data_IF_341635928565
#
_entry.id   IF_341635928565
#
_cell.length_a   1.000
_cell.length_b   1.000
_cell.length_c   1.000
_cell.angle_alpha   90.00
_cell.angle_beta   90.00
_cell.angle_gamma   90.00
#
_symmetry.space_group_name_H-M   'P 1'
#
loop_
_entity.id
_entity.type
_entity.pdbx_description
1 polymer ?
#
# COMPACT_ATOMS: atom_id res chain seq x y z
N UNK A 1 -58.18 48.19 36.77
CA UNK A 1 -57.22 47.80 35.87
C UNK A 1 -57.43 46.53 36.31
N UNK A 2 -57.60 45.37 35.13
CA UNK A 2 -57.13 44.02 35.35
C UNK A 2 -55.80 43.00 35.72
N UNK A 3 -55.61 42.67 36.72
CA UNK A 3 -54.44 41.31 36.68
C UNK A 3 -54.59 40.80 35.40
N UNK A 4 -53.34 40.27 35.02
CA UNK A 4 -53.32 38.64 34.65
C UNK A 4 -51.43 38.59 34.46
N UNK A 5 -51.01 37.68 35.22
CA UNK A 5 -50.09 36.69 35.34
C UNK A 5 -50.19 36.10 34.28
N UNK A 6 -48.98 35.93 33.28
CA UNK A 6 -48.96 34.93 31.98
C UNK A 6 -47.64 34.40 32.34
N UNK A 7 -47.92 32.79 32.98
CA UNK A 7 -46.96 32.01 32.77
C UNK A 7 -46.49 31.80 31.19
N UNK A 8 -45.38 31.86 31.11
CA UNK A 8 -45.08 31.41 29.51
C UNK A 8 -43.66 29.92 29.21
N UNK A 9 -44.39 29.09 29.06
CA UNK A 9 -43.82 27.78 28.48
C UNK A 9 -42.31 27.75 28.49
N UNK A 10 -41.85 26.40 29.00
CA UNK A 10 -40.75 25.51 29.14
C UNK A 10 -40.87 25.43 27.84
N UNK A 11 -39.35 25.96 26.92
CA UNK A 11 -38.74 25.65 25.67
C UNK A 11 -37.41 24.75 26.11
N UNK A 12 -38.00 23.41 25.89
CA UNK A 12 -36.85 22.35 25.82
C UNK A 12 -36.46 22.55 24.28
N UNK A 13 -35.03 23.10 24.34
CA UNK A 13 -34.69 22.80 22.64
C UNK A 13 -33.83 21.87 23.18
N UNK A 14 -34.00 21.08 22.59
CA UNK A 14 -33.37 19.69 22.50
C UNK A 14 -31.92 19.91 21.70
N UNK A 15 -30.88 20.02 22.68
CA UNK A 15 -29.49 19.95 21.92
C UNK A 15 -29.34 18.88 21.22
N UNK A 16 -29.50 18.25 19.78
CA UNK A 16 -30.01 17.61 19.36
C UNK A 16 -28.15 18.16 18.76
N UNK A 17 -26.97 17.21 19.56
CA UNK A 17 -25.82 17.18 19.15
C UNK A 17 -25.93 16.03 17.97
N UNK A 18 -26.34 16.50 17.10
CA UNK A 18 -26.12 15.73 15.83
C UNK A 18 -24.31 15.77 15.92
N UNK A 19 -23.65 14.57 16.06
CA UNK A 19 -22.55 14.36 15.87
C UNK A 19 -22.45 14.10 14.40
N UNK A 20 -21.51 14.84 14.03
CA UNK A 20 -20.88 14.71 12.34
C UNK A 20 -21.02 13.01 12.27
N UNK A 21 -21.49 12.73 11.22
CA UNK A 21 -20.94 11.29 10.91
C UNK A 21 -19.88 11.32 10.51
N UNK A 22 -18.71 10.50 11.10
CA UNK A 22 -17.55 10.30 10.53
C UNK A 22 -17.69 10.24 8.75
N UNK A 23 -17.46 11.20 8.28
CA UNK A 23 -17.12 10.98 6.86
C UNK A 23 -16.15 9.91 6.85
N UNK A 24 -16.52 8.83 6.30
CA UNK A 24 -15.40 7.89 6.16
C UNK A 24 -14.64 8.65 5.42
N UNK A 25 -13.76 8.76 5.74
CA UNK A 25 -12.30 9.00 4.87
C UNK A 25 -12.09 8.08 3.96
N UNK A 26 -12.78 8.28 2.61
CA UNK A 26 -12.54 6.82 1.44
C UNK A 26 -10.52 6.40 1.67
N UNK A 27 -10.48 5.62 1.97
CA UNK A 27 -8.76 5.17 1.66
C UNK A 27 -8.38 5.59 1.02
N UNK A 28 -7.60 6.66 0.61
CA UNK A 28 -7.08 6.96 -0.70
C UNK A 28 -6.17 5.88 -1.41
N UNK A 29 -5.77 4.90 -0.72
CA UNK A 29 -4.66 4.26 -0.82
C UNK A 29 -5.37 3.04 -1.88
N UNK A 30 -4.45 2.44 -2.74
CA UNK A 30 -4.27 1.48 -3.81
C UNK A 30 -3.30 0.25 -3.02
N UNK A 31 -3.83 -0.90 -3.29
CA UNK A 31 -3.47 -2.02 -2.65
C UNK A 31 -2.63 -3.04 -4.22
N UNK A 32 -2.06 -2.93 -4.23
CA UNK A 32 -1.03 -3.57 -5.99
C UNK A 32 -0.11 -5.06 -5.60
N UNK A 33 0.24 -5.68 -6.37
CA UNK A 33 0.82 -6.85 -6.25
C UNK A 33 2.02 -6.80 -7.02
N UNK A 34 3.10 -6.33 -6.21
CA UNK A 34 4.35 -5.81 -7.07
C UNK A 34 5.38 -7.07 -7.27
N UNK A 35 6.04 -6.97 -8.43
CA UNK A 35 6.97 -8.13 -9.09
C UNK A 35 8.16 -7.54 -9.43
N UNK A 36 9.10 -8.03 -8.94
CA UNK A 36 10.86 -8.17 -9.78
C UNK A 36 10.75 -9.09 -10.76
N UNK A 37 11.33 -8.95 -12.18
CA UNK A 37 11.49 -9.74 -13.09
C UNK A 37 12.89 -10.10 -12.78
N UNK A 38 13.22 -11.70 -12.85
CA UNK A 38 14.59 -11.57 -13.00
C UNK A 38 15.05 -12.14 -14.22
N UNK A 39 16.49 -12.16 -14.38
CA UNK A 39 17.36 -12.62 -15.52
C UNK A 39 16.52 -13.65 -15.94
N UNK A 40 16.39 -15.05 -14.94
CA UNK A 40 15.97 -16.04 -15.54
C UNK A 40 14.44 -16.50 -15.97
N UNK A 41 14.13 -15.06 -16.06
CA UNK A 41 12.29 -14.80 -15.90
C UNK A 41 11.22 -15.55 -14.85
N UNK A 42 12.37 -15.96 -13.88
CA UNK A 42 11.54 -15.46 -12.50
C UNK A 42 11.12 -14.63 -12.25
N UNK A 43 9.86 -14.25 -11.39
CA UNK A 43 9.14 -13.46 -10.43
C UNK A 43 9.37 -13.27 -8.99
N UNK A 44 9.86 -11.90 -8.66
CA UNK A 44 9.55 -11.85 -6.76
C UNK A 44 8.56 -11.34 -6.74
N UNK A 45 7.61 -11.41 -6.18
CA UNK A 45 6.03 -11.07 -5.90
C UNK A 45 6.13 -10.75 -4.30
N UNK A 46 5.51 -9.63 -4.04
CA UNK A 46 5.29 -8.66 -2.86
C UNK A 46 3.90 -8.08 -2.90
N UNK A 47 3.31 -7.44 -1.97
CA UNK A 47 2.23 -6.81 -1.49
C UNK A 47 2.70 -5.58 -1.47
N UNK A 48 2.23 -4.47 -2.37
CA UNK A 48 2.70 -3.07 -1.53
C UNK A 48 1.05 -2.27 -1.69
N UNK A 49 0.87 -1.03 -1.25
CA UNK A 49 0.25 -0.52 -0.47
C UNK A 49 1.07 1.40 -1.05
N UNK A 50 -0.18 1.42 -2.07
CA UNK A 50 0.33 3.09 -2.76
C UNK A 50 -0.72 4.24 -2.29
N UNK A 51 -0.35 5.12 -1.39
CA UNK A 51 -1.22 6.15 -0.84
C UNK A 51 -0.46 7.70 -0.69
N UNK A 52 -1.07 8.40 -0.76
CA UNK A 52 -0.26 9.60 -1.14
C UNK A 52 1.33 10.05 -1.43
N UNK A 53 1.54 9.47 -2.55
CA UNK A 53 3.29 9.17 -3.01
C UNK A 53 4.18 8.46 -2.38
N UNK A 54 3.61 7.48 -1.14
CA UNK A 54 4.43 6.57 -0.58
C UNK A 54 4.06 5.49 -1.10
N UNK A 55 5.09 4.40 -1.21
CA UNK A 55 4.60 3.13 -1.46
C UNK A 55 5.14 2.23 0.19
N UNK A 56 4.23 1.54 0.48
CA UNK A 56 4.63 0.84 1.54
C UNK A 56 4.68 -0.60 0.94
N UNK A 57 6.33 -1.54 0.98
CA UNK A 57 6.27 -2.80 0.75
C UNK A 57 6.15 -3.24 2.35
N UNK A 58 5.59 -4.37 2.13
CA UNK A 58 5.17 -5.80 2.59
C UNK A 58 6.51 -6.59 2.42
N UNK A 59 7.07 -7.38 3.27
CA UNK A 59 7.98 -8.23 3.38
C UNK A 59 7.49 -9.54 4.34
N UNK A 60 7.06 -10.07 3.75
CA UNK A 60 6.10 -11.10 4.72
C UNK A 60 4.82 -10.66 6.08
N UNK A 61 4.74 -11.52 7.01
CA UNK A 61 3.55 -10.53 8.10
C UNK A 61 4.09 -9.83 8.51
N UNK A 62 5.45 -9.47 9.37
CA UNK A 62 5.60 -8.88 9.52
C UNK A 62 6.72 -7.52 9.48
N UNK A 63 7.45 -7.47 8.46
CA UNK A 63 8.27 -6.65 8.28
C UNK A 63 7.49 -5.65 6.93
N UNK A 64 7.61 -4.11 7.21
CA UNK A 64 7.72 -3.38 5.70
C UNK A 64 8.09 -1.82 6.03
N UNK A 65 8.57 -1.86 4.98
CA UNK A 65 9.19 -0.40 4.75
C UNK A 65 8.54 0.37 3.80
N UNK A 66 8.88 2.22 4.22
CA UNK A 66 8.55 2.73 2.89
C UNK A 66 9.38 2.74 2.01
N UNK A 67 8.57 3.76 0.72
CA UNK A 67 9.46 4.33 -0.16
C UNK A 67 8.42 5.64 -0.52
N UNK A 68 9.11 6.74 -0.35
CA UNK A 68 8.73 8.09 -0.93
C UNK A 68 8.80 8.24 -2.72
N UNK A 69 7.96 8.77 -3.21
CA UNK A 69 7.70 8.92 -4.36
C UNK A 69 7.88 10.55 -4.94
N UNK A 70 8.64 10.72 -5.71
CA UNK A 70 8.57 11.90 -6.46
C UNK A 70 8.33 12.26 -7.99
N UNK A 71 8.12 13.30 -8.59
CA UNK A 71 7.93 13.02 -9.77
C UNK A 71 6.93 13.07 -10.46
N UNK A 72 6.41 13.84 -11.70
CA UNK A 72 4.66 13.86 -12.41
C UNK A 72 4.62 12.79 -13.21
N UNK A 73 5.26 12.56 -14.17
CA UNK A 73 5.60 11.57 -15.28
C UNK A 73 5.89 10.19 -14.94
N UNK A 74 6.95 10.23 -14.12
CA UNK A 74 7.58 9.16 -13.66
C UNK A 74 7.74 8.95 -12.63
N UNK A 75 7.94 8.22 -11.56
CA UNK A 75 7.69 8.33 -10.18
C UNK A 75 9.29 7.81 -9.82
N UNK A 76 9.79 8.67 -9.12
CA UNK A 76 11.34 8.03 -8.61
C UNK A 76 11.05 7.89 -6.97
N UNK A 77 11.73 6.88 -6.28
CA UNK A 77 11.68 6.70 -4.94
C UNK A 77 13.35 5.80 -4.63
N UNK A 78 13.57 6.09 -3.32
CA UNK A 78 15.05 5.34 -2.85
C UNK A 78 15.07 4.74 -1.74
N UNK A 79 15.19 3.07 -2.10
CA UNK A 79 14.55 1.73 -1.17
C UNK A 79 15.78 2.66 0.25
N UNK A 80 14.65 2.14 1.81
CA UNK A 80 15.98 2.86 2.66
C UNK A 80 17.06 2.45 3.17
N UNK A 81 17.14 0.72 3.13
CA UNK A 81 17.79 -0.51 2.96
C UNK A 81 18.58 -0.75 2.34
N UNK A 82 17.83 -0.64 1.43
CA UNK A 82 18.77 -1.37 -0.33
C UNK A 82 19.81 -0.11 -0.84
N UNK A 83 20.68 -0.66 -1.34
CA UNK A 83 21.28 0.37 -2.23
C UNK A 83 21.23 0.48 -3.66
N UNK A 84 19.50 0.93 -3.42
CA UNK A 84 18.68 0.52 -4.70
C UNK A 84 17.43 1.69 -5.03
N UNK A 85 17.34 2.16 -6.22
CA UNK A 85 16.63 3.03 -6.69
C UNK A 85 15.15 2.42 -7.29
N UNK A 86 14.25 2.98 -7.25
CA UNK A 86 12.63 2.63 -8.04
C UNK A 86 12.31 3.61 -9.22
N UNK A 87 11.57 3.38 -10.24
CA UNK A 87 11.23 4.03 -10.97
C UNK A 87 10.11 3.34 -12.18
N UNK A 88 9.11 4.12 -11.58
CA UNK A 88 7.95 3.92 -12.30
C UNK A 88 7.28 4.77 -13.34
N UNK A 89 6.37 4.25 -14.45
CA UNK A 89 5.13 4.62 -15.14
C UNK A 89 3.95 4.28 -15.10
N UNK A 90 2.75 5.33 -14.82
CA UNK A 90 1.51 4.69 -15.08
C UNK A 90 1.25 3.83 -16.13
N UNK A 91 0.32 2.82 -16.11
CA UNK A 91 0.14 2.28 -17.14
C UNK A 91 -1.94 1.94 -17.38
N UNK A 92 -2.05 1.72 -17.86
CA UNK A 92 -3.61 1.12 -18.09
C UNK A 92 -3.91 0.26 -16.75
N UNK A 93 -2.92 -0.84 -16.45
CA UNK A 93 -3.13 -1.73 -15.71
C UNK A 93 -2.36 -1.96 -14.38
N UNK A 94 -1.91 -0.53 -14.33
CA UNK A 94 -0.99 -0.28 -12.80
C UNK A 94 0.36 0.75 -13.08
N UNK A 95 1.20 -0.04 -12.73
CA UNK A 95 2.61 0.65 -13.23
C UNK A 95 3.61 -0.14 -13.64
N UNK A 96 4.64 0.28 -14.51
CA UNK A 96 5.55 -0.60 -15.16
C UNK A 96 6.94 0.29 -14.65
N UNK A 97 7.71 -0.06 -14.59
CA UNK A 97 8.99 0.16 -14.00
C UNK A 97 10.64 -0.79 -13.74
N UNK A 98 11.63 -0.11 -13.00
CA UNK A 98 12.31 -0.72 -13.39
C UNK A 98 13.47 -0.51 -11.48
N UNK A 99 13.78 -1.93 -11.04
CA UNK A 99 14.51 -1.38 -9.91
C UNK A 99 16.15 -1.57 -10.20
N UNK A 100 16.65 -0.60 -10.08
CA UNK A 100 18.73 -0.46 -10.13
C UNK A 100 18.74 -0.37 -9.36
N UNK A 101 19.99 -0.90 -8.89
CA UNK A 101 20.76 -1.29 -7.92
C UNK A 101 22.07 -0.41 -7.94
N UNK A 102 22.34 0.40 -7.16
CA UNK A 102 23.15 1.84 -7.58
C UNK A 102 24.25 0.99 -7.11
N UNK A 103 24.66 0.29 -6.36
CA UNK A 103 25.96 -0.69 -5.97
C UNK A 103 26.72 -1.51 -6.99
N UNK A 104 25.68 -1.41 -7.82
CA UNK A 104 25.98 -2.75 -8.81
C UNK A 104 26.14 -2.02 -10.43
N UNK A 105 27.42 -2.24 -11.27
CA UNK A 105 27.36 -1.45 -12.44
C UNK A 105 26.18 -1.90 -13.40
N UNK A 106 25.64 -1.15 -13.73
CA UNK A 106 24.05 -1.64 -15.15
C UNK A 106 23.29 -2.62 -14.18
N UNK A 107 23.38 -2.65 -13.13
CA UNK A 107 22.27 -4.01 -12.72
C UNK A 107 21.30 -3.39 -12.50
N UNK A 108 19.79 -3.64 -13.25
CA UNK A 108 18.31 -3.12 -13.76
C UNK A 108 17.48 -3.97 -13.78
N UNK A 109 16.32 -4.74 -13.32
CA UNK A 109 15.50 -6.02 -13.03
C UNK A 109 13.91 -4.67 -13.76
N UNK A 110 13.38 -5.19 -14.44
CA UNK A 110 11.71 -5.11 -14.57
C UNK A 110 11.14 -5.30 -13.11
N UNK A 111 10.17 -4.29 -13.22
CA UNK A 111 9.38 -4.32 -12.20
C UNK A 111 7.92 -3.97 -12.65
N UNK A 112 6.71 -4.20 -12.00
CA UNK A 112 5.90 -4.58 -12.55
C UNK A 112 4.60 -4.35 -11.24
N UNK A 113 3.62 -3.47 -10.93
CA UNK A 113 2.84 -3.40 -10.05
C UNK A 113 1.38 -3.53 -10.40
N UNK A 114 0.80 -4.39 -10.48
CA UNK A 114 -0.40 -4.49 -10.61
C UNK A 114 -1.56 -4.72 -9.49
N UNK A 115 -2.74 -4.21 -10.00
CA UNK A 115 -3.99 -3.96 -8.14
C UNK A 115 -4.00 -4.98 -8.17
N UNK A 116 -4.28 -5.47 -6.94
CA UNK A 116 -4.32 -6.59 -6.34
C UNK A 116 -3.91 -6.56 -5.20
N UNK A 117 -3.95 -7.93 -4.15
CA UNK A 117 -3.21 -8.17 -2.86
C UNK A 117 -3.10 -9.88 -2.90
N UNK A 118 -1.74 -10.01 -2.48
CA UNK A 118 -1.89 -11.59 -2.53
C UNK A 118 -1.53 -11.96 -0.96
N UNK A 119 -2.69 -13.04 -0.44
CA UNK A 119 -2.95 -13.48 0.79
C UNK A 119 -1.43 -14.63 1.06
N UNK A 120 -0.73 -14.44 1.77
CA UNK A 120 -0.08 -14.86 2.42
C UNK A 120 -0.22 -15.97 3.53
N UNK A 121 0.04 -17.24 2.99
CA UNK A 121 -0.78 -18.10 4.18
C UNK A 121 0.71 -18.34 5.19
N UNK A 122 0.78 -18.39 6.32
CA UNK A 122 1.92 -18.08 7.38
C UNK A 122 2.90 -19.35 7.17
N UNK A 123 4.26 -18.73 6.92
CA UNK A 123 5.12 -19.22 6.86
C UNK A 123 5.73 -20.34 7.87
N UNK A 124 5.82 -21.48 8.01
CA UNK A 124 5.88 -22.29 9.70
C UNK A 124 7.33 -21.46 10.36
N UNK A 125 7.16 -21.04 11.16
CA UNK A 125 8.03 -20.34 12.53
C UNK A 125 9.61 -20.62 12.36
N UNK A 126 10.21 -21.83 11.47
CA UNK A 126 11.21 -22.01 11.49
C UNK A 126 12.10 -22.26 11.00
N UNK A 127 11.69 -21.30 9.81
CA UNK A 127 12.55 -20.93 8.60
C UNK A 127 13.76 -20.24 9.11
N UNK A 128 14.89 -20.80 9.09
CA UNK A 128 15.83 -20.31 9.31
C UNK A 128 16.59 -18.94 8.21
N UNK A 129 15.72 -18.60 7.02
CA UNK A 129 16.59 -18.17 6.29
C UNK A 129 15.94 -16.24 6.16
N UNK A 130 16.81 -15.43 6.73
CA UNK A 130 15.97 -14.34 6.97
C UNK A 130 15.52 -13.63 6.00
N UNK A 131 15.28 -13.92 4.88
CA UNK A 131 14.84 -13.56 3.82
C UNK A 131 13.78 -14.77 3.22
N UNK A 132 11.98 -14.34 4.10
CA UNK A 132 11.07 -15.58 2.96
C UNK A 132 11.17 -14.40 1.67
N UNK A 133 11.66 -14.23 0.69
CA UNK A 133 11.03 -14.92 -0.41
C UNK A 133 10.08 -15.43 -0.66
N UNK A 134 8.95 -15.32 -0.98
CA UNK A 134 7.90 -16.09 -1.35
C UNK A 134 7.72 -16.62 -2.57
N UNK A 135 8.76 -17.55 -3.23
CA UNK A 135 8.15 -17.65 -4.62
C UNK A 135 7.38 -18.10 -5.07
N UNK A 136 6.69 -17.53 -5.52
CA UNK A 136 5.06 -17.97 -6.00
C UNK A 136 5.41 -18.62 -7.52
N UNK A 137 5.43 -20.23 -7.32
CA UNK A 137 5.30 -21.10 -8.68
C UNK A 137 4.32 -21.13 -8.37
N UNK A 138 3.47 -20.41 -9.90
CA UNK A 138 1.90 -20.64 -10.10
C UNK A 138 1.54 -21.92 -10.21
N UNK A 139 0.43 -22.38 -10.10
CA UNK A 139 -0.31 -23.48 -9.61
C UNK A 139 0.39 -25.02 -9.86
N UNK A 140 1.17 -25.54 -9.18
CA UNK A 140 1.06 -26.80 -9.27
C UNK A 140 0.04 -27.38 -8.82
N UNK A 141 -0.93 -27.59 -9.56
CA UNK A 141 -2.22 -28.83 -9.18
C UNK A 141 -1.25 -29.93 -8.68
N UNK A 142 -2.12 -30.24 -7.24
CA UNK A 142 -1.63 -31.30 -6.19
C UNK A 142 -1.96 -32.45 -6.48
N UNK A 143 -0.92 -33.61 -6.16
CA UNK A 143 -1.28 -34.98 -6.77
C UNK A 143 -2.67 -35.58 -5.93
#
# INVERSE_FOLDING_TARGET
MKNVLLTGAISMALFSCAQPEPKAEEATGQDFIGSIIQNDSTRVSFNVHYEENVLTFYNGVQESFEVALSGEDTLRGTFPVFASDLWLVATEDGYKGEYYRTDANNYRLPLELVPGRMTYEQSPSEFSSQYAITRYIGDQEKP
#
